data_IF_622565612275
#
_entry.id   IF_622565612275
#
_cell.length_a   1.000
_cell.length_b   1.000
_cell.length_c   1.000
_cell.angle_alpha   90.00
_cell.angle_beta   90.00
_cell.angle_gamma   90.00
#
_symmetry.space_group_name_H-M   'P 1'
#
loop_
_entity.id
_entity.type
_entity.pdbx_description
1 polymer ?
#
# COMPACT_ATOMS: atom_id res chain seq x y z
N UNK A 1 -38.76 14.04 -20.15
CA UNK A 1 -37.70 13.79 -20.37
C UNK A 1 -36.45 14.53 -20.01
N UNK A 2 -35.86 14.10 -18.63
CA UNK A 2 -34.26 13.84 -17.88
C UNK A 2 -34.29 13.77 -16.73
N UNK A 3 -33.78 12.42 -16.37
CA UNK A 3 -33.61 11.93 -15.09
C UNK A 3 -32.12 11.21 -15.92
N UNK A 4 -31.13 11.67 -15.35
CA UNK A 4 -29.73 10.80 -14.62
C UNK A 4 -28.84 10.50 -15.54
N UNK A 5 -27.22 11.12 -14.87
CA UNK A 5 -26.58 10.42 -14.94
C UNK A 5 -25.08 11.12 -14.33
N UNK A 6 -25.61 11.64 -13.17
CA UNK A 6 -25.00 12.19 -12.06
C UNK A 6 -23.92 10.85 -10.83
N UNK A 7 -23.83 10.20 -11.69
CA UNK A 7 -22.73 9.12 -11.31
C UNK A 7 -21.34 9.41 -10.85
N UNK A 8 -21.28 9.84 -9.65
CA UNK A 8 -20.01 9.78 -9.28
C UNK A 8 -19.41 8.71 -9.66
N UNK A 9 -18.11 8.86 -10.36
CA UNK A 9 -16.88 7.26 -10.86
C UNK A 9 -16.20 6.93 -9.67
N UNK A 10 -17.26 5.54 -8.71
CA UNK A 10 -16.52 4.73 -7.94
C UNK A 10 -15.32 4.51 -8.73
N UNK A 11 -14.53 4.71 -7.68
CA UNK A 11 -12.82 4.12 -8.60
C UNK A 11 -12.96 2.40 -8.54
N UNK A 12 -12.76 2.04 -9.74
CA UNK A 12 -12.89 0.84 -10.14
C UNK A 12 -11.97 0.05 -8.97
N UNK A 13 -12.75 -0.97 -8.41
CA UNK A 13 -12.33 -2.14 -7.12
C UNK A 13 -10.65 -2.24 -7.58
N UNK A 14 -9.73 -2.23 -6.65
CA UNK A 14 -8.48 -2.53 -6.96
C UNK A 14 -8.21 -3.61 -6.24
N UNK A 15 -7.42 -4.47 -6.62
CA UNK A 15 -6.65 -5.60 -5.88
C UNK A 15 -7.11 -6.01 -4.51
N UNK A 16 -7.28 -6.24 -3.24
CA UNK A 16 -7.22 -6.13 -1.87
C UNK A 16 -5.44 -5.95 -1.47
N UNK A 17 -4.90 -6.72 -2.61
CA UNK A 17 -3.40 -6.90 -2.05
C UNK A 17 -2.30 -5.17 -2.60
N UNK A 18 -3.72 -4.97 -3.45
CA UNK A 18 -2.94 -3.48 -3.69
C UNK A 18 -2.58 -2.61 -2.92
N UNK A 19 -1.46 -1.52 -3.19
CA UNK A 19 -1.03 -0.16 -2.31
C UNK A 19 -2.32 0.94 -1.98
N UNK A 20 -3.07 0.95 -2.94
CA UNK A 20 -4.44 1.93 -2.79
C UNK A 20 -5.80 1.50 -2.85
N UNK A 21 -5.83 0.41 -2.14
CA UNK A 21 -7.21 -0.63 -1.97
C UNK A 21 -7.93 0.26 -0.79
N UNK A 22 -7.16 0.56 0.38
CA UNK A 22 -8.63 1.68 1.23
C UNK A 22 -7.99 3.33 1.19
N UNK A 23 -7.64 3.54 -0.52
CA UNK A 23 -7.60 5.33 -0.65
C UNK A 23 -8.69 5.04 -1.44
N UNK A 24 -9.83 6.24 -1.09
CA UNK A 24 -11.14 6.68 -1.74
C UNK A 24 -10.30 7.25 -3.04
N UNK A 25 -11.29 7.70 -3.73
CA UNK A 25 -11.20 8.48 -5.11
C UNK A 25 -11.45 9.92 -5.24
N UNK A 26 -11.04 11.12 -6.25
CA UNK A 26 -11.37 12.26 -6.24
C UNK A 26 -11.52 12.75 -7.48
N UNK A 27 -12.38 13.91 -7.77
CA UNK A 27 -12.93 14.19 -9.09
C UNK A 27 -11.63 15.66 -9.59
N UNK A 28 -11.19 15.90 -10.63
CA UNK A 28 -10.38 16.84 -11.08
C UNK A 28 -11.23 17.44 -12.29
N UNK A 29 -11.91 18.38 -12.37
CA UNK A 29 -12.25 19.09 -13.25
C UNK A 29 -13.92 18.97 -13.68
N UNK A 30 -14.41 19.43 -14.34
CA UNK A 30 -15.56 19.15 -14.66
C UNK A 30 -16.28 18.53 -15.81
N UNK A 31 -17.59 18.14 -16.40
CA UNK A 31 -18.38 17.62 -17.54
C UNK A 31 -17.07 16.18 -18.03
N UNK A 32 -17.14 16.22 -19.34
CA UNK A 32 -16.52 15.42 -20.02
C UNK A 32 -15.43 15.27 -19.69
N UNK A 33 -14.83 15.90 -19.46
CA UNK A 33 -13.07 16.10 -19.40
C UNK A 33 -12.53 15.99 -17.99
N UNK A 34 -13.67 15.28 -16.97
CA UNK A 34 -13.41 14.98 -15.33
C UNK A 34 -12.89 13.67 -15.36
N UNK A 35 -11.32 13.89 -14.67
CA UNK A 35 -10.32 13.00 -14.12
C UNK A 35 -10.68 12.49 -13.11
N UNK A 36 -11.04 11.16 -12.31
CA UNK A 36 -10.75 10.78 -11.61
C UNK A 36 -9.63 10.40 -10.59
N UNK A 37 -9.29 10.32 -10.16
CA UNK A 37 -7.95 10.08 -9.25
C UNK A 37 -7.59 9.73 -7.79
N UNK A 38 -6.34 8.95 -7.07
CA UNK A 38 -6.74 8.25 -5.68
C UNK A 38 -6.53 9.53 -4.96
N UNK A 39 -7.07 9.35 -3.72
CA UNK A 39 -6.78 10.46 -2.95
C UNK A 39 -5.33 10.33 -1.73
N UNK A 40 -4.76 11.68 -1.78
CA UNK A 40 -3.40 11.52 -1.21
C UNK A 40 -3.44 10.09 -0.49
N UNK A 41 -2.27 9.09 -0.54
CA UNK A 41 -2.08 8.31 0.63
C UNK A 41 -1.19 8.58 1.68
N UNK A 42 -1.03 8.97 2.99
CA UNK A 42 -0.40 8.63 3.88
C UNK A 42 0.55 7.89 4.19
N UNK A 43 2.03 8.04 4.19
CA UNK A 43 3.21 6.70 4.42
C UNK A 43 2.90 6.78 5.97
N UNK A 44 2.62 5.33 6.72
CA UNK A 44 2.31 5.09 8.16
C UNK A 44 3.79 5.23 8.86
N UNK A 45 4.07 5.17 10.17
CA UNK A 45 5.13 5.51 11.00
C UNK A 45 5.54 3.59 11.03
N UNK A 46 6.80 3.71 10.76
CA UNK A 46 7.63 2.77 10.95
C UNK A 46 7.20 1.68 12.27
N UNK A 47 6.62 2.28 13.10
CA UNK A 47 6.39 1.56 14.34
C UNK A 47 5.34 1.14 14.30
N UNK A 48 4.02 0.85 13.41
CA UNK A 48 3.18 0.77 13.24
C UNK A 48 3.34 -1.06 12.45
N UNK A 49 4.11 -1.44 11.88
CA UNK A 49 4.73 -2.40 11.19
C UNK A 49 5.31 -3.36 13.10
N UNK A 50 4.96 -4.60 12.90
CA UNK A 50 6.12 -5.41 13.77
C UNK A 50 7.10 -5.65 13.15
N UNK A 51 8.36 -5.72 14.01
CA UNK A 51 9.32 -5.91 12.95
C UNK A 51 9.56 -6.93 13.33
N UNK A 52 9.96 -7.56 12.26
CA UNK A 52 10.33 -9.52 11.98
C UNK A 52 12.32 -9.62 12.56
N UNK A 53 12.92 -9.16 11.38
CA UNK A 53 14.18 -8.81 11.91
C UNK A 53 14.60 -7.71 10.48
N UNK A 54 15.86 -7.56 10.60
CA UNK A 54 16.72 -7.00 9.37
C UNK A 54 17.96 -7.10 8.83
N UNK A 55 17.82 -6.76 7.26
CA UNK A 55 18.36 -7.05 6.28
C UNK A 55 19.03 -6.38 5.60
N UNK A 56 20.17 -6.57 4.97
CA UNK A 56 20.70 -5.27 4.04
C UNK A 56 20.59 -5.46 2.33
N UNK A 57 20.13 -4.47 2.03
CA UNK A 57 20.36 -4.28 0.85
C UNK A 57 21.51 -4.40 -0.27
N UNK A 58 21.30 -5.81 -1.28
CA UNK A 58 22.59 -6.56 -1.86
C UNK A 58 22.53 -5.57 -3.34
N UNK A 59 23.73 -5.22 -3.88
CA UNK A 59 24.07 -4.76 -5.32
C UNK A 59 22.76 -5.74 -6.32
N UNK A 60 22.47 -5.08 -6.93
CA UNK A 60 21.07 -5.74 -8.10
C UNK A 60 19.86 -5.90 -7.18
N UNK A 61 19.83 -5.65 -6.09
CA UNK A 61 18.31 -6.06 -6.07
C UNK A 61 17.18 -5.01 -6.33
N UNK A 62 16.25 -5.29 -6.33
CA UNK A 62 15.15 -5.44 -6.78
C UNK A 62 13.74 -5.33 -5.77
N UNK A 63 13.56 -4.44 -5.64
CA UNK A 63 12.02 -4.11 -4.67
C UNK A 63 11.05 -5.34 -4.87
N UNK A 64 10.87 -5.89 -6.16
CA UNK A 64 9.94 -6.74 -6.01
C UNK A 64 10.59 -7.90 -6.12
N UNK A 65 11.55 -8.27 -6.01
CA UNK A 65 12.52 -9.28 -5.87
C UNK A 65 12.64 -9.53 -4.17
N UNK A 66 12.67 -8.49 -3.33
CA UNK A 66 12.68 -7.97 -2.22
C UNK A 66 11.35 -8.26 -1.45
N UNK A 67 10.61 -7.99 -2.09
CA UNK A 67 8.83 -8.44 -1.95
C UNK A 67 9.07 -10.25 -2.31
N UNK A 68 9.27 -10.80 -2.67
CA UNK A 68 9.27 -11.97 -3.68
C UNK A 68 9.80 -12.89 -2.38
N UNK A 69 11.40 -12.21 -1.38
CA UNK A 69 11.78 -13.36 -1.00
C UNK A 69 11.52 -12.87 0.50
N UNK A 70 10.79 -12.04 0.86
CA UNK A 70 10.69 -12.23 2.28
C UNK A 70 8.94 -11.80 2.36
N UNK A 71 8.03 -11.17 1.41
CA UNK A 71 6.81 -11.07 1.89
C UNK A 71 5.97 -12.55 0.68
N UNK A 72 6.74 -13.44 0.07
CA UNK A 72 6.51 -14.53 -0.79
C UNK A 72 5.33 -14.02 -1.88
N UNK A 73 5.40 -12.31 -2.24
CA UNK A 73 5.13 -11.64 -3.29
C UNK A 73 5.45 -10.39 -3.70
N UNK A 74 5.72 -10.46 -5.27
CA UNK A 74 6.22 -9.36 -5.81
C UNK A 74 5.48 -7.98 -5.66
N UNK A 75 4.25 -8.36 -5.38
CA UNK A 75 3.47 -7.42 -5.87
C UNK A 75 3.28 -6.49 -4.30
N UNK A 76 3.61 -6.77 -3.38
CA UNK A 76 3.47 -6.54 -1.81
C UNK A 76 4.99 -5.81 -1.63
N UNK A 77 5.83 -5.28 -2.18
CA UNK A 77 6.88 -4.46 -2.05
C UNK A 77 5.88 -2.73 -1.60
N UNK A 78 5.29 -2.43 -1.56
CA UNK A 78 4.75 -1.35 -0.65
C UNK A 78 5.04 -1.52 0.57
N UNK A 79 4.69 -2.49 0.93
CA UNK A 79 4.65 -3.03 2.82
C UNK A 79 6.31 -3.23 3.07
N UNK A 80 6.98 -3.59 2.57
CA UNK A 80 8.45 -3.12 2.82
C UNK A 80 8.86 -1.65 2.70
N UNK A 81 8.11 -0.48 1.80
CA UNK A 81 8.48 0.75 1.60
C UNK A 81 7.86 1.59 2.76
N UNK A 82 6.50 1.11 2.92
CA UNK A 82 5.87 1.77 4.07
C UNK A 82 6.71 1.20 5.60
N UNK A 83 6.84 0.18 5.93
CA UNK A 83 7.45 -0.23 7.15
C UNK A 83 9.10 0.44 7.21
N UNK A 84 9.68 1.05 6.28
CA UNK A 84 10.95 1.54 6.46
C UNK A 84 10.67 3.10 6.11
N UNK A 85 9.25 3.94 6.19
CA UNK A 85 9.06 5.41 5.48
C UNK A 85 9.82 5.86 4.39
N UNK A 86 9.82 4.71 3.63
CA UNK A 86 10.04 4.96 2.31
C UNK A 86 9.32 5.93 1.61
N UNK A 87 9.48 6.88 0.56
CA UNK A 87 8.59 7.26 -0.38
C UNK A 87 8.78 7.09 -2.11
N UNK A 88 9.85 7.26 -1.86
CA UNK A 88 10.14 7.10 -3.47
C UNK A 88 10.62 5.11 -3.54
N UNK A 89 10.45 4.79 -4.12
CA UNK A 89 10.34 3.16 -4.32
C UNK A 89 11.25 2.66 -4.52
N UNK A 90 12.41 3.67 -5.61
CA UNK A 90 13.81 3.53 -5.96
C UNK A 90 14.76 3.39 -4.93
N UNK A 91 14.39 3.81 -3.38
CA UNK A 91 15.35 3.59 -2.36
C UNK A 91 15.04 2.30 -1.86
N UNK A 92 14.02 1.35 -2.12
CA UNK A 92 14.35 0.35 -1.91
C UNK A 92 15.64 -0.82 -2.52
N UNK A 93 16.24 0.22 -3.76
CA UNK A 93 16.74 -0.41 -4.77
C UNK A 93 18.23 0.16 -4.41
N UNK A 94 18.23 0.88 -3.27
CA UNK A 94 19.47 2.00 -3.08
C UNK A 94 20.85 1.51 -2.35
N UNK A 95 22.05 1.95 -2.12
CA UNK A 95 23.02 1.48 -2.51
C UNK A 95 23.16 0.08 -0.99
N UNK A 96 23.79 -0.58 -1.95
CA UNK A 96 24.14 -2.12 -1.59
C UNK A 96 25.11 -1.61 0.45
N UNK A 97 24.53 -2.51 0.85
CA UNK A 97 24.74 -2.67 2.36
C UNK A 97 23.68 -1.76 3.93
N UNK A 98 22.63 -0.62 2.64
CA UNK A 98 21.70 -0.25 3.63
C UNK A 98 20.68 -0.87 4.12
N UNK A 99 20.43 -0.57 5.57
CA UNK A 99 19.83 -1.78 6.39
C UNK A 99 18.00 -1.81 6.19
N UNK A 100 17.39 -2.74 6.06
CA UNK A 100 15.94 -3.17 5.26
C UNK A 100 15.17 -3.57 6.26
N UNK A 101 13.98 -3.05 7.02
CA UNK A 101 12.82 -3.45 8.39
C UNK A 101 12.72 -5.12 6.99
N UNK A 102 12.31 -5.81 7.41
CA UNK A 102 11.54 -6.79 7.17
C UNK A 102 10.48 -7.13 8.28
N UNK A 103 9.45 -6.69 7.93
CA UNK A 103 8.17 -6.66 8.74
C UNK A 103 6.77 -7.58 8.61
N UNK A 104 5.91 -8.42 9.13
CA UNK A 104 4.77 -8.64 8.60
C UNK A 104 4.11 -7.21 8.33
N UNK A 105 3.24 -7.67 7.04
CA UNK A 105 1.99 -7.37 6.72
C UNK A 105 1.12 -6.71 8.26
N UNK A 106 1.22 -5.68 8.54
CA UNK A 106 -0.31 -5.20 9.33
C UNK A 106 -1.41 -6.33 9.25
N UNK A 107 -1.38 -7.60 9.61
CA UNK A 107 -3.31 -7.65 9.96
C UNK A 107 -3.67 -6.34 10.38
N UNK A 108 -4.60 -5.37 9.49
CA UNK A 108 -6.02 -4.95 10.14
C UNK A 108 -6.44 -6.00 11.34
N UNK A 109 -6.59 -4.93 12.66
CA UNK A 109 -6.83 -5.59 13.71
C UNK A 109 -8.32 -6.94 14.05
N UNK A 110 -7.87 -7.79 13.57
CA UNK A 110 -8.98 -8.90 13.75
C UNK A 110 -10.21 -7.81 14.78
N UNK A 111 -11.33 -7.35 14.28
CA UNK A 111 -12.32 -6.84 15.17
C UNK A 111 -12.62 -7.59 16.13
N UNK A 112 -12.18 -8.30 17.41
CA UNK A 112 -12.62 -8.77 18.45
C UNK A 112 -13.85 -9.37 18.36
N UNK A 113 -14.59 -9.88 17.58
CA UNK A 113 -16.34 -10.37 17.71
C UNK A 113 -16.06 -11.15 18.79
N UNK A 114 -15.89 -10.65 19.98
CA UNK A 114 -16.61 -10.78 21.40
C UNK A 114 -17.55 -9.92 21.35
N UNK A 115 -18.90 -10.85 20.85
CA UNK A 115 -20.69 -10.35 20.47
C UNK A 115 -20.72 -11.95 21.34
N UNK A 116 -20.69 -12.36 22.70
CA UNK A 116 -21.65 -12.74 23.40
C UNK A 116 -22.57 -13.53 23.51
N UNK A 117 -22.00 -14.72 24.42
CA UNK A 117 -22.42 -15.49 24.96
C UNK A 117 -23.24 -14.67 25.94
N UNK A 118 -24.69 -14.96 26.02
CA UNK A 118 -25.46 -14.66 27.26
C UNK A 118 -26.86 -15.33 26.39
#
# INVERSE_FOLDING_TARGET
>A
MDQLLGGTPAGSPTDPTSRYHDVGTSIFGDGLDAVTYYRRRLIPEPRAHTLLYQTRIADGDRRDNLAQRHLNSPYLWWILADANAIRDASELEGPAGQALRITTPATPEATDSDDEHA
#
